data_IF_202586201216
#
_entry.id   IF_202586201216
#
_cell.length_a   1.000
_cell.length_b   1.000
_cell.length_c   1.000
_cell.angle_alpha   90.00
_cell.angle_beta   90.00
_cell.angle_gamma   90.00
#
_symmetry.space_group_name_H-M   'P 1'
#
loop_
_entity.id
_entity.type
_entity.pdbx_description
1 polymer ?
#
# COMPACT_ATOMS: atom_id res chain seq x y z
N UNK A 1 10.81 6.16 6.48
CA UNK A 1 11.98 6.72 5.90
C UNK A 1 12.44 6.81 4.37
N UNK A 2 11.74 6.79 3.96
CA UNK A 2 11.98 6.89 2.57
C UNK A 2 11.57 7.96 2.03
N UNK A 3 10.49 8.85 2.65
CA UNK A 3 10.36 10.03 2.36
C UNK A 3 11.57 11.42 2.47
N UNK A 4 12.38 10.97 3.11
CA UNK A 4 13.52 12.13 3.98
C UNK A 4 14.86 11.61 2.97
N UNK A 5 14.68 10.60 1.86
CA UNK A 5 15.61 10.76 1.09
C UNK A 5 15.79 11.56 0.15
N UNK A 6 16.90 12.71 -0.02
CA UNK A 6 17.53 13.82 -0.64
C UNK A 6 18.06 13.24 -2.30
N UNK A 7 16.63 13.19 -3.23
CA UNK A 7 16.66 12.47 -4.60
C UNK A 7 17.80 12.20 -5.30
N UNK A 8 18.95 13.05 -5.10
CA UNK A 8 20.13 12.98 -5.85
C UNK A 8 21.40 11.85 -5.65
N UNK A 9 21.58 12.53 -3.97
CA UNK A 9 22.99 11.74 -3.49
C UNK A 9 22.77 10.32 -3.11
N UNK A 10 21.16 10.29 -2.18
CA UNK A 10 21.01 9.08 -1.49
C UNK A 10 20.76 7.62 -2.57
N UNK A 11 20.39 7.60 -3.98
CA UNK A 11 19.60 6.60 -4.72
C UNK A 11 21.18 5.17 -4.60
N UNK A 12 22.02 5.49 -4.44
CA UNK A 12 22.89 4.51 -4.58
C UNK A 12 22.89 3.50 -3.06
N UNK A 13 23.15 4.37 -2.45
CA UNK A 13 23.13 3.97 -0.97
C UNK A 13 21.67 3.48 -0.60
N UNK A 14 20.63 3.71 -0.92
CA UNK A 14 19.34 2.91 -1.01
C UNK A 14 18.91 2.11 -1.51
N UNK A 15 19.65 1.64 -2.64
CA UNK A 15 19.95 0.48 -3.83
C UNK A 15 20.66 -0.77 -3.06
N UNK A 16 21.88 -0.09 -2.50
CA UNK A 16 22.77 -0.94 -1.44
C UNK A 16 21.68 -1.87 -0.37
N UNK A 17 21.37 -1.02 0.13
CA UNK A 17 20.32 -1.20 1.43
C UNK A 17 19.31 -2.17 0.93
N UNK A 18 18.47 -2.11 -0.14
CA UNK A 18 17.46 -2.80 -0.45
C UNK A 18 18.03 -4.24 -1.17
N UNK A 19 19.05 -3.98 -1.20
CA UNK A 19 19.86 -5.51 -2.06
C UNK A 19 20.06 -6.13 -1.05
N UNK A 20 20.98 -5.38 0.12
CA UNK A 20 21.37 -6.20 1.43
C UNK A 20 20.14 -6.84 2.01
N UNK A 21 18.61 -6.22 2.54
CA UNK A 21 17.70 -6.21 2.44
C UNK A 21 17.20 -7.91 2.35
N UNK A 22 16.98 -7.61 0.78
CA UNK A 22 16.73 -9.17 -0.11
C UNK A 22 17.72 -10.07 0.23
N UNK A 23 18.73 -9.72 0.25
CA UNK A 23 19.49 -11.09 0.29
C UNK A 23 19.74 -11.46 1.79
N UNK A 24 19.37 -10.92 2.76
CA UNK A 24 18.73 -11.45 3.60
C UNK A 24 17.62 -11.95 4.80
N UNK A 25 16.88 -11.48 3.69
CA UNK A 25 14.92 -12.27 3.58
C UNK A 25 14.50 -12.48 2.59
N UNK A 26 15.68 -13.86 2.29
CA UNK A 26 14.67 -14.30 0.79
C UNK A 26 13.63 -14.79 1.38
N UNK A 27 13.85 -15.54 2.17
CA UNK A 27 12.38 -16.66 2.66
C UNK A 27 11.31 -15.59 3.65
N UNK A 28 10.08 -16.08 3.87
CA UNK A 28 9.32 -15.81 5.42
C UNK A 28 10.02 -15.95 6.57
N UNK A 29 10.06 -14.73 7.47
CA UNK A 29 9.70 -14.45 8.77
C UNK A 29 8.96 -14.02 9.77
N UNK A 30 8.50 -14.36 10.33
CA UNK A 30 7.05 -13.52 11.11
C UNK A 30 7.63 -12.48 11.50
N UNK A 31 8.40 -12.13 11.65
CA UNK A 31 8.74 -10.56 12.67
C UNK A 31 8.94 -10.22 11.54
N UNK A 32 9.38 -10.20 10.03
CA UNK A 32 9.92 -9.27 9.08
C UNK A 32 9.05 -9.04 7.89
N UNK A 33 8.26 -10.01 7.57
CA UNK A 33 7.19 -10.46 6.85
C UNK A 33 5.84 -10.53 7.30
N UNK A 34 5.40 -9.87 8.27
CA UNK A 34 3.76 -9.60 9.14
C UNK A 34 3.55 -8.77 7.89
N UNK A 35 2.04 -8.97 7.81
CA UNK A 35 1.17 -8.38 6.62
C UNK A 35 1.57 -6.89 6.53
N UNK A 36 1.24 -6.69 7.57
CA UNK A 36 1.23 -5.06 7.70
C UNK A 36 2.79 -4.37 7.23
N UNK A 37 3.83 -5.13 7.83
CA UNK A 37 4.98 -4.62 7.67
C UNK A 37 5.55 -4.98 6.05
N UNK A 38 5.15 -5.60 5.13
CA UNK A 38 5.25 -6.34 3.91
C UNK A 38 4.13 -5.07 3.40
N UNK A 39 3.17 -5.30 3.31
CA UNK A 39 2.38 -4.13 2.43
C UNK A 39 2.68 -2.86 2.78
N UNK A 40 3.51 -2.18 4.04
CA UNK A 40 4.12 -1.04 4.03
C UNK A 40 5.16 -0.49 3.14
N UNK A 41 5.97 -2.00 3.07
CA UNK A 41 7.40 -2.19 2.23
C UNK A 41 7.26 -1.75 0.90
N UNK A 42 6.01 -2.86 0.55
CA UNK A 42 5.66 -2.92 -1.39
C UNK A 42 5.34 -1.42 -1.65
N UNK A 43 4.70 -1.02 -0.62
CA UNK A 43 4.30 0.62 -1.34
C UNK A 43 4.75 1.24 -1.16
N UNK A 44 6.14 0.64 0.05
CA UNK A 44 6.95 2.47 -0.23
C UNK A 44 8.15 2.06 -1.05
N UNK A 45 8.23 1.21 -1.97
CA UNK A 45 9.25 0.44 -2.81
C UNK A 45 8.81 0.89 -4.45
N UNK A 46 7.30 0.59 -4.46
CA UNK A 46 6.79 0.68 -5.74
C UNK A 46 6.54 2.70 -5.73
N UNK A 47 5.93 3.12 -5.15
CA UNK A 47 6.18 4.85 -4.76
C UNK A 47 7.11 5.70 -5.27
N UNK A 48 8.80 5.03 -4.89
CA UNK A 48 9.88 5.05 -5.09
C UNK A 48 10.95 4.70 -6.16
N UNK A 49 10.03 3.43 -7.18
CA UNK A 49 10.53 3.09 -8.20
C UNK A 49 11.22 3.90 -8.57
N UNK A 50 10.91 4.83 -9.72
CA UNK A 50 11.85 5.91 -10.14
C UNK A 50 13.33 5.81 -9.57
N UNK A 51 13.43 6.82 -8.38
CA UNK A 51 14.68 6.35 -7.90
C UNK A 51 15.42 5.12 -7.37
N UNK A 52 15.12 4.45 -7.35
CA UNK A 52 15.04 2.80 -7.08
C UNK A 52 16.01 2.20 -8.10
N UNK A 53 15.13 2.50 -8.92
CA UNK A 53 15.48 1.70 -10.61
C UNK A 53 16.11 2.57 -11.92
N UNK A 54 15.99 3.96 -11.47
CA UNK A 54 16.49 4.40 -12.53
C UNK A 54 17.63 5.20 -13.32
N UNK A 55 18.45 4.44 -12.62
CA UNK A 55 20.17 3.95 -13.46
C UNK A 55 20.50 2.77 -12.65
N UNK A 56 19.84 2.28 -12.76
CA UNK A 56 20.43 0.30 -12.35
C UNK A 56 20.60 -0.35 -13.35
N UNK A 57 21.71 -1.35 -13.18
CA UNK A 57 21.69 -2.63 -13.92
C UNK A 57 20.74 -3.30 -13.96
N UNK A 58 20.85 -4.58 -15.22
CA UNK A 58 19.69 -5.67 -15.27
C UNK A 58 19.49 -6.25 -13.79
N UNK A 59 20.85 -6.72 -13.29
CA UNK A 59 20.59 -7.51 -12.74
C UNK A 59 20.00 -7.20 -11.04
N UNK A 60 20.28 -5.70 -10.63
CA UNK A 60 19.47 -5.41 -9.31
C UNK A 60 18.31 -5.27 -10.06
N UNK A 61 17.60 -5.16 -10.99
CA UNK A 61 16.41 -4.42 -11.40
C UNK A 61 15.40 -6.06 -10.94
N UNK A 62 16.18 -6.83 -11.90
CA UNK A 62 15.28 -8.26 -11.28
C UNK A 62 15.59 -8.52 -10.08
N UNK A 63 16.48 -8.43 -9.36
CA UNK A 63 16.15 -9.03 -8.09
C UNK A 63 15.47 -8.08 -7.36
N UNK A 64 15.13 -7.24 -7.50
CA UNK A 64 14.19 -5.93 -6.75
C UNK A 64 12.73 -6.78 -7.07
N UNK A 65 12.26 -7.06 -9.11
CA UNK A 65 10.89 -6.83 -8.84
C UNK A 65 10.79 -8.43 -8.76
N UNK A 66 11.64 -9.37 -8.43
CA UNK A 66 11.31 -10.77 -7.98
C UNK A 66 11.08 -10.49 -6.66
N UNK A 67 11.62 -9.91 -6.00
CA UNK A 67 11.40 -9.79 -4.37
C UNK A 67 9.98 -9.30 -3.83
N UNK A 68 9.80 -8.22 -5.01
CA UNK A 68 8.50 -7.56 -4.84
C UNK A 68 7.29 -8.77 -5.73
N UNK A 69 7.09 -9.29 -5.76
CA UNK A 69 6.31 -10.40 -6.52
C UNK A 69 6.07 -11.68 -5.64
N UNK A 70 7.61 -12.25 -4.97
CA UNK A 70 7.33 -13.04 -3.86
C UNK A 70 6.34 -12.23 -2.42
N UNK A 71 6.89 -10.93 -2.14
CA UNK A 71 6.37 -10.44 -0.76
C UNK A 71 4.82 -10.25 -1.21
N UNK A 72 4.49 -9.77 -2.68
CA UNK A 72 2.82 -9.89 -3.41
C UNK A 72 2.47 -10.89 -3.05
N UNK A 73 2.82 -12.10 -3.67
CA UNK A 73 2.24 -13.75 -3.44
C UNK A 73 1.75 -13.75 -1.92
N UNK A 74 2.73 -13.73 -0.94
CA UNK A 74 2.55 -13.95 0.30
C UNK A 74 1.70 -13.13 1.02
N UNK A 75 1.19 -11.82 0.45
CA UNK A 75 0.17 -11.06 0.78
C UNK A 75 -1.26 -11.94 0.89
N UNK A 76 -1.04 -11.70 -0.94
CA UNK A 76 -2.37 -12.39 -1.44
C UNK A 76 -2.87 -13.45 -0.83
N UNK A 77 -1.73 -14.57 -0.43
CA UNK A 77 -2.18 -15.94 0.45
C UNK A 77 -2.66 -15.40 2.03
N UNK A 78 -2.33 -14.57 2.49
CA UNK A 78 -2.30 -14.12 4.18
C UNK A 78 -3.99 -13.57 4.11
N UNK A 79 -3.90 -12.94 3.32
CA UNK A 79 -5.66 -12.18 2.78
C UNK A 79 -6.58 -12.55 3.83
N UNK A 80 -7.09 -13.46 3.02
CA UNK A 80 -8.09 -14.41 3.32
C UNK A 80 -7.86 -14.99 5.55
N UNK A 81 -6.82 -14.92 5.79
CA UNK A 81 -6.63 -15.61 7.43
C UNK A 81 -6.26 -14.01 8.66
N UNK A 82 -6.60 -13.11 7.74
CA UNK A 82 -6.12 -11.77 8.07
C UNK A 82 -7.72 -11.29 8.83
N UNK A 83 -8.13 -11.33 10.52
CA UNK A 83 -8.76 -10.56 10.69
C UNK A 83 -9.22 -8.98 11.10
N UNK A 84 -8.16 -8.25 11.52
CA UNK A 84 -8.10 -7.34 11.45
C UNK A 84 -8.08 -6.34 10.30
N UNK A 85 -9.34 -5.31 10.04
CA UNK A 85 -9.48 -4.81 9.47
C UNK A 85 -8.58 -3.61 8.64
N UNK A 86 -8.06 -2.74 9.21
CA UNK A 86 -6.66 -1.79 9.37
C UNK A 86 -5.78 -3.14 8.54
N UNK A 87 -5.22 -3.81 8.53
CA UNK A 87 -4.24 -4.92 8.14
C UNK A 87 -4.79 -5.49 6.90
N UNK A 88 -6.49 -5.69 6.71
CA UNK A 88 -6.63 -5.97 5.36
C UNK A 88 -6.65 -5.09 4.50
N UNK A 89 -7.03 -3.67 4.66
CA UNK A 89 -6.92 -2.34 4.07
C UNK A 89 -5.57 -2.11 3.85
N UNK A 90 -4.60 -2.81 4.71
CA UNK A 90 -2.92 -2.41 4.03
C UNK A 90 -2.59 -3.42 3.19
N UNK A 91 -3.44 -4.81 3.03
CA UNK A 91 -3.16 -6.20 1.94
C UNK A 91 -3.56 -5.25 0.80
N UNK A 92 -4.73 -5.01 0.89
CA UNK A 92 -5.37 -4.62 -0.72
C UNK A 92 -4.81 -3.15 -1.26
N UNK A 93 -4.25 -2.35 -0.24
CA UNK A 93 -3.90 -1.55 -1.14
C UNK A 93 -2.51 -1.80 -2.02
N UNK A 94 -1.86 -2.77 -1.05
CA UNK A 94 -0.62 -3.22 -1.65
C UNK A 94 -0.93 -4.06 -2.84
N UNK A 95 -1.92 -4.67 -2.75
CA UNK A 95 -2.71 -5.63 -3.95
C UNK A 95 -2.82 -4.60 -5.24
N UNK A 96 -3.38 -3.46 -4.86
CA UNK A 96 -3.86 -2.71 -5.66
C UNK A 96 -2.98 -1.98 -6.39
N UNK A 97 -1.98 -1.18 -6.03
CA UNK A 97 -0.78 -0.94 -6.18
C UNK A 97 0.02 -1.69 -7.20
N UNK A 98 0.51 -2.79 -6.97
CA UNK A 98 1.20 -3.68 -7.35
C UNK A 98 0.11 -4.08 -8.48
N UNK A 99 -0.97 -4.32 -8.51
CA UNK A 99 -1.41 -4.69 -9.74
C UNK A 99 -1.30 -3.60 -11.09
N UNK A 100 -1.30 -2.51 -10.33
CA UNK A 100 -1.36 -1.15 -11.38
C UNK A 100 -0.12 -1.44 -12.26
N UNK A 101 0.99 -2.01 -11.05
CA UNK A 101 2.54 -1.74 -11.97
C UNK A 101 2.53 -2.67 -12.99
N UNK A 102 2.11 -3.93 -13.11
CA UNK A 102 2.40 -5.24 -13.28
C UNK A 102 0.95 -5.78 -13.81
N UNK A 103 1.22 -5.46 -15.60
CA UNK A 103 -0.18 -5.84 -16.22
C UNK A 103 -0.90 -7.35 -16.43
N UNK A 104 0.63 -8.54 -16.41
CA UNK A 104 0.34 -9.51 -15.97
C UNK A 104 -0.55 -9.64 -14.61
N UNK A 105 -1.15 -9.00 -13.60
CA UNK A 105 -1.64 -8.91 -12.06
C UNK A 105 -3.14 -8.43 -12.49
N UNK A 106 -3.26 -7.85 -13.27
CA UNK A 106 -4.88 -6.78 -13.46
C UNK A 106 -5.60 -7.72 -13.08
N UNK A 107 -5.63 -8.76 -12.73
CA UNK A 107 -6.63 -9.72 -11.93
C UNK A 107 -6.75 -9.15 -10.87
N UNK A 108 -5.56 -8.99 -10.10
CA UNK A 108 -5.90 -9.02 -8.38
C UNK A 108 -5.78 -7.36 -8.09
N UNK A 109 -5.73 -6.36 -9.20
CA UNK A 109 -6.35 -5.25 -9.11
C UNK A 109 -7.81 -5.09 -8.78
N UNK A 110 -8.54 -6.08 -9.47
CA UNK A 110 -9.76 -6.22 -9.86
C UNK A 110 -10.89 -6.69 -8.67
N UNK A 111 -10.00 -7.74 -8.49
CA UNK A 111 -10.16 -8.74 -7.00
C UNK A 111 -9.96 -7.67 -5.68
N UNK A 112 -8.71 -6.87 -5.41
CA UNK A 112 -8.44 -6.10 -4.44
C UNK A 112 -9.19 -4.73 -4.21
N UNK A 113 -9.87 -4.20 -5.62
CA UNK A 113 -10.65 -3.35 -5.44
C UNK A 113 -11.88 -3.90 -5.17
N UNK A 114 -12.38 -5.23 -5.28
CA UNK A 114 -13.79 -5.60 -4.97
C UNK A 114 -13.52 -5.74 -3.22
N UNK A 115 -12.69 -6.31 -2.47
CA UNK A 115 -12.67 -6.54 -1.48
C UNK A 115 -12.65 -5.38 -0.98
N UNK A 116 -11.76 -4.08 -1.39
CA UNK A 116 -11.54 -3.05 -0.80
C UNK A 116 -13.05 -2.42 -0.40
N UNK A 117 -13.90 -1.97 -1.52
CA UNK A 117 -14.96 -1.95 -1.52
C UNK A 117 -16.23 -2.67 -0.20
N UNK A 118 -15.72 -3.67 -0.26
CA UNK A 118 -16.72 -4.67 0.78
C UNK A 118 -16.56 -4.34 2.22
N UNK A 119 -15.01 -4.06 2.45
CA UNK A 119 -14.48 -3.18 3.78
C UNK A 119 -15.29 -1.65 4.00
N UNK A 120 -14.76 -1.12 2.83
CA UNK A 120 -15.94 0.14 2.95
C UNK A 120 -17.15 0.29 3.16
N UNK A 121 -17.89 -0.43 2.95
CA UNK A 121 -19.49 -0.72 3.34
C UNK A 121 -19.47 -1.24 4.64
N UNK A 122 -18.58 -2.35 5.25
CA UNK A 122 -18.85 -2.75 6.25
C UNK A 122 -18.46 -2.65 7.74
N UNK A 123 -17.25 -1.33 7.50
CA UNK A 123 -16.90 -0.90 8.15
C UNK A 123 -16.85 0.46 8.77
N UNK A 124 -16.94 1.07 7.53
CA UNK A 124 -17.49 2.51 8.53
C UNK A 124 -18.91 2.81 8.56
N UNK A 125 -19.30 3.87 9.17
CA UNK A 125 -20.99 4.24 9.50
C UNK A 125 -21.26 5.24 8.16
N UNK A 126 -22.16 5.79 8.64
CA UNK A 126 -22.80 6.67 7.59
C UNK A 126 -22.42 7.51 7.07
N UNK A 127 -21.44 8.06 8.23
CA UNK A 127 -20.60 9.43 8.18
C UNK A 127 -19.36 9.47 8.10
N UNK A 128 -18.27 8.08 7.52
CA UNK A 128 -16.93 7.38 7.23
C UNK A 128 -16.45 7.60 8.57
N UNK A 129 -17.28 7.59 9.77
CA UNK A 129 -16.06 6.95 11.13
C UNK A 129 -15.92 5.49 10.91
N UNK A 130 -14.79 4.83 10.95
CA UNK A 130 -14.38 3.63 11.16
C UNK A 130 -15.87 3.01 12.81
N UNK A 131 -16.10 1.53 12.78
CA UNK A 131 -16.93 1.04 13.29
C UNK A 131 -16.04 0.82 14.98
N UNK A 132 -14.73 0.43 14.97
CA UNK A 132 -13.87 1.08 16.19
C UNK A 132 -13.65 2.43 16.47
N UNK A 133 -14.65 3.24 16.03
CA UNK A 133 -14.15 4.29 16.72
C UNK A 133 -12.85 5.05 17.16
N UNK A 134 -11.87 4.40 16.53
CA UNK A 134 -10.31 4.73 16.86
C UNK A 134 -10.07 5.99 15.78
N UNK A 135 -9.46 7.30 16.30
CA UNK A 135 -9.37 8.08 15.21
C UNK A 135 -8.02 7.69 15.02
N UNK A 136 -7.13 7.07 15.26
CA UNK A 136 -5.53 6.43 14.97
C UNK A 136 -6.34 5.87 13.46
N UNK A 137 -7.10 5.16 13.57
CA UNK A 137 -7.44 3.92 12.10
C UNK A 137 -7.95 4.79 11.54
N UNK A 138 -8.88 5.71 11.68
CA UNK A 138 -9.35 6.84 10.43
C UNK A 138 -8.12 7.41 9.92
N UNK A 139 -7.24 8.06 10.66
CA UNK A 139 -6.03 8.80 10.20
C UNK A 139 -5.44 7.68 9.12
N UNK A 140 -5.06 6.79 9.90
CA UNK A 140 -4.14 5.64 9.18
C UNK A 140 -4.77 5.54 7.66
N UNK A 141 -6.19 4.97 7.80
CA UNK A 141 -7.14 4.55 6.68
C UNK A 141 -6.91 5.26 5.51
N UNK A 142 -7.55 6.26 6.12
CA UNK A 142 -7.67 7.71 5.14
C UNK A 142 -6.47 7.95 4.77
N UNK A 143 -4.95 7.99 4.96
CA UNK A 143 -3.93 7.99 4.28
C UNK A 143 -3.61 6.56 3.35
N UNK A 144 -4.09 5.27 3.53
CA UNK A 144 -4.25 4.08 2.57
C UNK A 144 -5.27 4.48 0.93
N UNK A 145 -6.49 4.96 2.29
CA UNK A 145 -7.25 5.07 0.45
C UNK A 145 -6.87 6.54 -0.64
N UNK A 146 -6.14 7.73 0.01
CA UNK A 146 -5.92 8.66 -0.47
C UNK A 146 -4.71 7.91 -1.04
N UNK A 147 -3.48 7.36 -0.94
CA UNK A 147 -2.55 6.97 -1.99
C UNK A 147 -2.92 5.64 -2.81
N UNK A 148 -3.88 4.96 -2.86
CA UNK A 148 -4.52 4.20 -3.92
C UNK A 148 -5.38 5.15 -4.64
N UNK A 149 -6.18 5.78 -4.27
CA UNK A 149 -6.82 6.81 -4.96
C UNK A 149 -5.51 7.30 -6.79
N UNK A 150 -4.87 8.05 -5.40
CA UNK A 150 -3.79 8.56 -6.56
C UNK A 150 -3.05 8.07 -7.45
N UNK A 151 -2.97 6.45 -6.63
CA UNK A 151 -1.83 5.31 -7.85
C UNK A 151 -2.97 5.02 -8.88
N UNK A 152 -4.35 5.11 -9.03
CA UNK A 152 -5.61 5.16 -9.61
C UNK A 152 -5.47 5.86 -10.87
N UNK A 153 -5.82 7.15 -10.36
CA UNK A 153 -5.12 8.39 -10.83
C UNK A 153 -4.18 8.11 -12.03
N UNK A 154 -3.19 8.29 -11.49
CA UNK A 154 -1.77 8.38 -12.00
C UNK A 154 -1.29 6.90 -13.54
N UNK A 155 -2.08 5.96 -12.98
CA UNK A 155 -2.64 4.95 -13.78
C UNK A 155 -3.28 5.20 -14.85
N UNK A 156 -3.58 6.41 -15.17
CA UNK A 156 -4.85 6.82 -15.95
C UNK A 156 -6.39 5.48 -15.84
N UNK A 157 -6.46 5.62 -14.74
CA UNK A 157 -7.71 3.98 -14.54
C UNK A 157 -9.14 4.98 -13.96
N UNK A 158 -10.16 4.43 -14.16
CA UNK A 158 -11.25 5.04 -12.73
C UNK A 158 -11.45 4.78 -11.66
N UNK A 159 -11.04 6.08 -10.97
CA UNK A 159 -11.67 5.99 -9.80
C UNK A 159 -13.00 4.87 -8.95
N UNK A 160 -12.66 4.16 -8.28
CA UNK A 160 -13.93 3.86 -7.74
C UNK A 160 -14.96 5.03 -7.14
N UNK A 161 -16.01 5.00 -7.39
CA UNK A 161 -17.09 5.83 -6.83
C UNK A 161 -17.16 6.25 -5.06
N UNK A 162 -17.12 5.03 -4.47
CA UNK A 162 -17.36 4.94 -3.13
C UNK A 162 -15.71 5.01 -2.08
N UNK A 163 -14.52 4.81 -3.36
CA UNK A 163 -13.20 5.60 -2.49
C UNK A 163 -13.22 6.73 -2.23
N UNK A 164 -13.81 7.48 -3.49
CA UNK A 164 -13.94 8.94 -3.28
C UNK A 164 -14.51 9.19 -2.15
N UNK A 165 -15.79 8.82 -2.36
CA UNK A 165 -16.97 9.33 -1.47
C UNK A 165 -16.52 8.99 0.40
N UNK A 166 -15.37 8.10 0.52
CA UNK A 166 -15.06 7.61 1.95
C UNK A 166 -14.40 8.41 2.20
N UNK A 167 -13.54 8.93 0.98
CA UNK A 167 -12.16 9.82 1.63
C UNK A 167 -12.74 11.17 1.65
N UNK A 168 -13.43 11.64 1.19
CA UNK A 168 -14.51 12.68 1.45
C UNK A 168 -14.55 13.10 2.94
N UNK A 169 -16.04 11.58 3.15
CA UNK A 169 -16.40 11.46 4.72
C UNK A 169 -15.16 11.26 5.54
N UNK A 170 -14.56 10.31 5.38
CA UNK A 170 -13.11 10.62 6.29
C UNK A 170 -12.85 11.43 6.55
N UNK A 171 -12.40 12.33 5.56
CA UNK A 171 -11.48 14.22 5.58
C UNK A 171 -12.50 14.99 6.51
N UNK A 172 -13.85 14.85 5.88
CA UNK A 172 -14.86 15.56 6.92
C UNK A 172 -14.65 15.22 8.80
N UNK A 173 -14.44 13.98 8.67
CA UNK A 173 -14.47 13.45 10.31
C UNK A 173 -13.30 14.01 10.88
N UNK A 174 -12.06 13.56 10.03
CA UNK A 174 -10.60 14.17 10.82
C UNK A 174 -10.56 15.90 11.05
N UNK A 175 -11.58 16.52 10.22
CA UNK A 175 -11.39 17.86 9.97
C UNK A 175 -12.38 18.40 11.49
N UNK A 176 -13.37 17.59 11.39
CA UNK A 176 -14.10 17.94 12.76
C UNK A 176 -13.37 17.26 14.16
N UNK A 177 -12.52 16.05 14.55
CA UNK A 177 -11.52 16.23 15.51
C UNK A 177 -10.56 17.09 15.64
N UNK A 178 -10.28 17.55 14.04
CA UNK A 178 -8.89 19.02 14.90
C UNK A 178 -9.25 19.98 14.67
N UNK A 179 -10.35 20.36 14.69
CA UNK A 179 -11.10 21.64 14.42
C UNK A 179 -10.91 22.37 16.63
N UNK A 180 -10.47 23.17 16.57
CA UNK A 180 -10.32 24.11 17.70
C UNK A 180 -11.75 24.54 17.58
N UNK A 181 -12.45 24.71 18.82
CA UNK A 181 -13.37 25.00 18.95
C UNK A 181 -13.59 26.61 19.20
#
# INVERSE_FOLDING_TARGET
WLNIINRKNDASDLRKLISLWIDKNPKFTPLIWGSSITSLRIISWLLNADIILGSTNFDFKNKFLNSVMIQFNHLKKNYNYENNKVCQIEILSALIITGLVFKDYSHNFEFAIKELQKIIESYFDKNGFPISRSPNELLKITKYFIIVRECIKDAQSSVPEKLDEIIEKNLSCIKSITSPE
#
